data_IF_860708026026
#
_entry.id   IF_860708026026
#
_cell.length_a   1.000
_cell.length_b   1.000
_cell.length_c   1.000
_cell.angle_alpha   90.00
_cell.angle_beta   90.00
_cell.angle_gamma   90.00
#
_symmetry.space_group_name_H-M   'P 1'
#
loop_
_entity.id
_entity.type
_entity.pdbx_description
1 polymer ?
#
# COMPACT_ATOMS: atom_id res chain seq x y z
N UNK A 1 -0.52 9.65 -5.24
CA UNK A 1 -1.58 9.50 -4.20
C UNK A 1 -1.01 10.61 -3.30
N UNK A 2 -1.64 12.21 -3.20
CA UNK A 2 -1.64 12.91 -2.43
C UNK A 2 -1.44 12.44 -1.19
N UNK A 3 -0.38 12.80 -0.57
CA UNK A 3 -0.38 12.56 0.93
C UNK A 3 0.19 10.73 1.63
N UNK A 4 0.75 10.17 1.07
CA UNK A 4 1.71 8.95 1.01
C UNK A 4 2.84 9.61 1.69
N UNK A 5 3.26 9.81 3.22
CA UNK A 5 4.40 9.64 3.52
C UNK A 5 5.53 8.74 3.38
N UNK A 6 6.54 9.12 2.80
CA UNK A 6 7.86 8.56 2.41
C UNK A 6 7.93 7.18 2.97
N UNK A 7 8.09 7.30 4.71
CA UNK A 7 7.86 6.11 5.58
C UNK A 7 6.63 5.19 5.03
N UNK A 8 5.76 5.68 4.75
CA UNK A 8 4.46 4.73 4.69
C UNK A 8 4.61 4.02 2.45
N UNK A 9 5.65 4.67 1.75
CA UNK A 9 5.99 4.04 0.38
C UNK A 9 6.93 2.82 0.72
N UNK A 10 7.86 3.68 1.79
CA UNK A 10 8.84 2.65 1.62
C UNK A 10 8.50 1.59 2.56
N UNK A 11 7.52 1.44 3.73
CA UNK A 11 6.70 -0.01 4.33
C UNK A 11 5.54 -0.86 3.45
N UNK A 12 5.30 -0.15 2.46
CA UNK A 12 4.73 -0.56 0.81
C UNK A 12 6.27 -1.16 0.18
N UNK A 13 6.83 -0.92 0.35
CA UNK A 13 7.52 -1.28 -0.84
C UNK A 13 8.19 -2.86 -0.17
N UNK A 14 8.67 -3.03 1.18
CA UNK A 14 8.76 -4.09 1.82
C UNK A 14 8.02 -5.10 2.02
N UNK A 15 6.87 -4.95 1.99
CA UNK A 15 5.44 -5.58 1.64
C UNK A 15 5.35 -5.72 0.14
N UNK A 16 6.45 -5.24 -0.70
CA UNK A 16 6.31 -5.90 -2.14
C UNK A 16 5.22 -5.05 -3.52
N UNK A 17 4.50 -4.71 -2.76
CA UNK A 17 4.10 -3.45 -3.14
C UNK A 17 4.15 -2.29 -3.73
N UNK A 18 5.57 -2.19 -4.55
CA UNK A 18 6.22 -0.79 -5.20
C UNK A 18 5.54 -0.13 -5.86
N UNK A 19 4.34 -0.79 -6.67
CA UNK A 19 3.76 -0.14 -7.55
C UNK A 19 2.26 0.39 -7.40
N UNK A 20 1.68 0.72 -8.14
CA UNK A 20 0.37 1.11 -8.33
C UNK A 20 -0.49 -0.20 -8.94
N UNK A 21 0.22 -0.40 -10.07
CA UNK A 21 -0.57 -1.46 -10.48
C UNK A 21 -0.65 -3.09 -9.91
N UNK A 22 1.08 -3.44 -8.70
CA UNK A 22 1.03 -3.99 -7.61
C UNK A 22 -0.11 -4.10 -6.55
N UNK A 23 -0.27 -2.54 -5.79
CA UNK A 23 -1.47 -2.31 -5.12
C UNK A 23 -2.87 -2.90 -5.59
N UNK A 24 -3.29 -2.59 -7.15
CA UNK A 24 -4.49 -2.81 -7.53
C UNK A 24 -5.13 -4.01 -7.48
N UNK A 25 -4.20 -5.74 -7.44
CA UNK A 25 -3.78 -6.95 -7.57
C UNK A 25 -4.28 -7.53 -6.20
N UNK A 26 -4.02 -6.80 -4.89
CA UNK A 26 -3.84 -7.11 -3.95
C UNK A 26 -4.95 -7.10 -2.86
N UNK A 27 -5.60 -8.27 -1.97
CA UNK A 27 -6.60 -8.31 -0.96
C UNK A 27 -6.42 -6.51 0.13
N UNK A 28 -7.30 -5.99 0.28
CA UNK A 28 -6.75 -5.39 1.33
C UNK A 28 -6.75 -5.54 2.99
N UNK A 29 -7.48 -6.89 3.25
CA UNK A 29 -7.43 -7.29 4.39
C UNK A 29 -5.79 -8.00 4.82
N UNK A 30 -5.34 -8.63 3.69
CA UNK A 30 -4.15 -9.55 3.35
C UNK A 30 -2.97 -8.42 3.82
N UNK A 31 -3.31 -7.24 2.75
CA UNK A 31 -1.97 -6.23 2.87
C UNK A 31 -1.87 -5.30 3.96
N UNK A 32 -3.02 -5.40 5.18
CA UNK A 32 -3.14 -4.30 6.30
C UNK A 32 -2.37 -5.65 6.85
N UNK A 33 -2.63 -6.83 6.94
CA UNK A 33 -2.13 -7.89 7.96
C UNK A 33 -0.13 -7.60 7.89
N UNK A 34 -0.42 -7.72 6.43
CA UNK A 34 1.42 -7.92 5.93
C UNK A 34 2.21 -6.53 6.35
N UNK A 35 1.50 -5.32 6.47
CA UNK A 35 1.90 -4.07 6.71
C UNK A 35 1.59 -3.94 8.29
N UNK A 36 1.09 -4.46 8.83
CA UNK A 36 0.68 -4.78 10.41
C UNK A 36 2.25 -5.42 10.76
N UNK A 37 2.04 -6.31 10.43
CA UNK A 37 3.41 -7.61 10.38
C UNK A 37 4.84 -6.74 10.62
N UNK A 38 4.91 -6.11 9.42
CA UNK A 38 6.28 -5.44 8.85
C UNK A 38 6.52 -3.94 9.91
N UNK A 39 5.19 -3.21 10.45
CA UNK A 39 5.60 -2.20 10.44
C UNK A 39 5.63 -2.39 12.45
N UNK A 40 5.45 -3.57 12.67
CA UNK A 40 5.54 -3.79 13.98
C UNK A 40 7.32 -4.48 14.12
N UNK A 41 7.79 -4.68 13.39
CA UNK A 41 9.15 -5.07 13.41
C UNK A 41 9.93 -3.76 12.51
N UNK A 42 9.91 -3.10 11.63
CA UNK A 42 10.60 -2.37 11.85
C UNK A 42 10.46 -0.57 11.91
N UNK A 43 8.60 -0.49 12.55
CA UNK A 43 8.33 0.56 13.04
C UNK A 43 8.48 1.76 12.26
N UNK A 44 8.23 1.87 10.57
CA UNK A 44 8.52 2.94 9.97
C UNK A 44 7.42 4.13 9.89
N UNK A 45 6.54 3.59 10.09
CA UNK A 45 4.93 4.73 10.28
C UNK A 45 4.68 4.33 11.69
N UNK A 46 4.19 5.80 12.23
CA UNK A 46 3.67 6.37 13.23
C UNK A 46 2.34 5.95 13.35
N UNK A 47 1.32 5.87 12.16
CA UNK A 47 0.20 5.61 12.14
C UNK A 47 0.00 4.23 10.91
N UNK A 48 -0.79 3.50 10.78
CA UNK A 48 -0.97 2.39 9.47
C UNK A 48 -1.93 3.18 9.14
N UNK A 49 -2.61 3.20 7.70
CA UNK A 49 -4.10 3.13 7.31
C UNK A 49 -4.90 1.99 7.86
N UNK A 50 -6.13 2.37 7.94
CA UNK A 50 -7.24 1.52 8.25
C UNK A 50 -7.13 0.75 7.17
N UNK A 51 -8.03 -0.50 6.81
CA UNK A 51 -8.32 -1.48 6.26
C UNK A 51 -9.13 -0.90 5.08
N UNK A 52 -9.98 -0.11 5.34
CA UNK A 52 -11.32 1.18 4.21
C UNK A 52 -10.02 1.96 3.76
N UNK A 53 -9.40 2.63 4.12
CA UNK A 53 -8.41 3.55 3.56
C UNK A 53 -7.90 2.38 2.52
N UNK A 54 -7.33 1.54 2.64
CA UNK A 54 -6.83 0.83 2.10
C UNK A 54 -7.78 0.16 0.81
N UNK A 55 -8.76 -0.13 0.95
CA UNK A 55 -9.84 -0.64 0.00
C UNK A 55 -9.63 0.45 -0.73
N UNK A 56 -9.91 1.54 -0.74
CA UNK A 56 -10.12 3.10 -1.06
C UNK A 56 -8.57 3.41 -1.87
N UNK A 57 -7.45 2.95 -1.67
CA UNK A 57 -6.45 3.21 -2.42
C UNK A 57 -6.56 2.44 -3.65
N UNK A 58 -6.83 1.18 -3.40
CA UNK A 58 -6.68 -0.32 -4.29
C UNK A 58 -7.88 -0.09 -5.21
N UNK A 59 -9.04 0.87 -4.78
CA UNK A 59 -10.06 1.63 -6.14
C UNK A 59 -9.56 1.93 -6.49
N UNK A 60 -8.94 3.29 -5.75
CA UNK A 60 -8.60 4.24 -6.56
C UNK A 60 -7.02 3.97 -7.77
N UNK A 61 -6.30 2.68 -7.40
CA UNK A 61 -5.28 2.21 -7.81
C UNK A 61 -5.98 1.45 -9.52
N UNK A 62 -7.05 0.76 -9.30
CA UNK A 62 -7.54 -0.02 -10.37
C UNK A 62 -8.19 1.01 -11.10
N UNK A 63 -8.71 2.25 -10.88
CA UNK A 63 -9.15 3.58 -11.92
C UNK A 63 -8.15 4.30 -12.40
N UNK A 64 -6.40 4.07 -12.14
CA UNK A 64 -5.84 4.72 -12.71
C UNK A 64 -5.63 4.13 -14.10
N UNK A 65 -5.68 4.75 -15.13
CA UNK A 65 -5.32 4.25 -16.48
C UNK A 65 -3.51 3.46 -16.32
N UNK A 66 -3.65 1.85 -16.85
CA UNK A 66 -2.49 1.49 -16.22
C UNK A 66 -1.66 1.12 -17.51
N UNK A 67 -0.60 2.89 -16.92
CA UNK A 67 0.48 2.85 -17.03
C UNK A 67 1.57 1.82 -16.84
N UNK A 68 1.53 0.84 -17.54
CA UNK A 68 2.22 -0.24 -17.95
C UNK A 68 3.63 0.47 -19.04
N UNK A 69 4.33 0.93 -18.22
CA UNK A 69 5.60 0.81 -18.68
C UNK A 69 6.36 -0.15 -19.11
N UNK A 70 6.56 -0.84 -20.44
CA UNK A 70 7.11 -2.28 -20.22
C UNK A 70 8.86 -2.20 -20.20
#
# INVERSE_FOLDING_TARGET
>A
IKGIGEEFAELLVKAGVATVPKLAYRNAQNLYMDLTLLNQRLKLVRRLPTVVELERMISQAKKLPKLIRH
#
